data_IF_968899719828
#
_entry.id   IF_968899719828
#
_cell.length_a   1.000
_cell.length_b   1.000
_cell.length_c   1.000
_cell.angle_alpha   90.00
_cell.angle_beta   90.00
_cell.angle_gamma   90.00
#
_symmetry.space_group_name_H-M   'P 1'
#
loop_
_entity.id
_entity.type
_entity.pdbx_description
1 polymer ?
#
# COMPACT_ATOMS: atom_id res chain seq x y z
N UNK A 1 6.18 10.30 -19.16
CA UNK A 1 5.27 9.87 -18.45
C UNK A 1 5.33 11.51 -17.83
N UNK A 2 4.03 12.09 -17.37
CA UNK A 2 4.12 13.51 -16.90
C UNK A 2 4.18 13.13 -15.45
N UNK A 3 4.93 13.29 -14.42
CA UNK A 3 5.36 13.26 -13.35
C UNK A 3 4.64 14.22 -12.24
N UNK A 4 4.46 15.31 -12.95
CA UNK A 4 4.34 16.47 -11.93
C UNK A 4 3.13 16.69 -10.98
N UNK A 5 2.48 15.96 -10.97
CA UNK A 5 1.34 15.46 -10.09
C UNK A 5 1.37 14.18 -9.04
N UNK A 6 2.57 13.39 -9.34
CA UNK A 6 2.99 12.57 -8.00
C UNK A 6 3.32 12.83 -6.86
N UNK A 7 2.70 12.53 -5.98
CA UNK A 7 3.31 12.39 -4.66
C UNK A 7 4.07 11.11 -4.13
N UNK A 8 5.14 11.35 -3.70
CA UNK A 8 6.13 10.33 -3.13
C UNK A 8 6.34 10.47 -1.91
N UNK A 9 5.44 9.66 -0.76
CA UNK A 9 6.01 9.66 0.71
C UNK A 9 6.58 7.70 0.88
N UNK A 10 7.07 7.85 1.66
CA UNK A 10 7.03 6.23 2.55
C UNK A 10 5.99 6.11 3.37
N UNK A 11 5.29 5.11 3.55
CA UNK A 11 4.52 3.88 3.32
C UNK A 11 4.99 2.80 4.18
N UNK A 12 4.63 2.22 5.33
CA UNK A 12 4.85 1.18 6.25
C UNK A 12 3.51 0.41 6.24
N UNK A 13 2.27 0.96 5.87
CA UNK A 13 1.25 0.23 6.47
C UNK A 13 0.09 0.54 5.13
N UNK A 14 -0.35 -0.53 4.67
CA UNK A 14 -1.44 -0.33 3.83
C UNK A 14 -2.38 -0.81 4.30
N UNK A 15 -3.76 -0.19 4.26
CA UNK A 15 -5.11 -0.24 4.43
C UNK A 15 -5.95 -1.11 3.28
N UNK A 16 -7.09 -1.71 3.04
CA UNK A 16 -7.76 -2.02 1.60
C UNK A 16 -9.21 -2.05 2.24
N UNK A 17 -9.78 -1.15 1.75
CA UNK A 17 -11.63 -1.61 1.57
C UNK A 17 -11.89 -2.02 0.18
N UNK A 18 -13.12 -2.57 -0.35
CA UNK A 18 -13.21 -2.91 -1.69
C UNK A 18 -15.44 -2.65 -1.00
N UNK A 19 -15.72 -1.94 -1.99
CA UNK A 19 -17.16 -2.04 -2.25
C UNK A 19 -17.32 -2.85 -3.82
N UNK A 20 -18.53 -3.04 -4.44
CA UNK A 20 -18.89 -4.19 -5.49
C UNK A 20 -18.11 -2.56 -6.70
N UNK A 21 -18.10 -1.40 -6.31
CA UNK A 21 -17.53 0.02 -7.29
C UNK A 21 -16.30 0.05 -7.25
N UNK A 22 -15.98 0.21 -6.43
CA UNK A 22 -14.47 0.55 -6.10
C UNK A 22 -13.45 -0.58 -4.94
N UNK A 23 -12.13 -0.18 -5.11
CA UNK A 23 -11.04 -0.32 -4.26
C UNK A 23 -10.85 0.81 -3.76
N UNK A 24 -10.83 0.72 -2.88
CA UNK A 24 -9.72 1.91 -1.40
C UNK A 24 -9.02 1.67 -1.75
N UNK A 25 -7.63 1.85 -1.04
CA UNK A 25 -6.81 1.64 -0.59
C UNK A 25 -5.81 3.19 0.15
N UNK A 26 -5.85 3.17 1.42
CA UNK A 26 -4.68 4.02 2.32
C UNK A 26 -3.56 3.69 2.23
N UNK A 27 -2.57 4.52 2.40
CA UNK A 27 -1.58 4.48 2.40
C UNK A 27 -0.60 4.99 3.90
N UNK A 28 -0.09 4.46 4.75
CA UNK A 28 0.13 5.63 5.89
C UNK A 28 1.54 4.53 6.92
N UNK A 29 1.86 6.00 7.22
CA UNK A 29 2.96 5.60 8.31
C UNK A 29 2.29 5.24 9.82
N UNK A 30 2.85 3.96 10.38
CA UNK A 30 2.75 3.55 11.97
C UNK A 30 3.87 4.14 12.51
N UNK A 31 4.21 5.27 13.27
CA UNK A 31 4.74 6.31 13.77
C UNK A 31 4.86 5.76 15.49
N UNK A 32 4.73 4.29 15.56
CA UNK A 32 5.02 3.90 17.46
C UNK A 32 6.01 4.25 17.47
N UNK A 33 6.41 5.26 18.47
CA UNK A 33 7.58 5.50 18.81
C UNK A 33 7.96 5.35 20.59
N UNK A 34 6.62 4.77 21.28
CA UNK A 34 6.99 5.24 22.74
C UNK A 34 5.58 3.85 23.52
N UNK A 35 6.61 3.20 24.21
CA UNK A 35 6.13 2.00 25.17
C UNK A 35 5.17 2.74 26.09
N UNK A 36 4.03 2.52 25.89
CA UNK A 36 3.02 3.23 26.69
C UNK A 36 1.68 3.52 26.32
N UNK A 37 0.91 3.97 25.16
CA UNK A 37 0.13 4.38 24.42
C UNK A 37 -0.56 2.64 23.86
N UNK A 38 -1.62 2.65 24.32
CA UNK A 38 -2.34 1.22 23.79
C UNK A 38 -3.17 1.48 22.37
N UNK A 39 -2.92 2.69 22.03
CA UNK A 39 -3.19 2.97 20.38
C UNK A 39 -2.46 2.94 19.45
N UNK A 40 -2.77 2.34 18.36
CA UNK A 40 -1.74 2.12 17.14
C UNK A 40 -2.07 3.33 16.38
N UNK A 41 -1.37 4.54 16.85
CA UNK A 41 -1.46 5.99 15.73
C UNK A 41 -0.79 5.76 14.41
N UNK A 42 -1.83 5.47 13.16
CA UNK A 42 -1.68 5.14 12.12
C UNK A 42 -1.96 6.47 11.46
N UNK A 43 -0.66 7.32 10.86
CA UNK A 43 -1.05 8.55 10.02
C UNK A 43 -1.33 8.00 8.62
N UNK A 44 -2.15 8.36 8.03
CA UNK A 44 -2.86 7.78 6.76
C UNK A 44 -2.06 9.04 5.83
N UNK A 45 -1.13 8.84 5.33
CA UNK A 45 -0.45 9.89 4.15
C UNK A 45 -1.54 9.66 2.63
N UNK A 46 -1.55 8.99 2.37
CA UNK A 46 -2.23 8.69 0.54
C UNK A 46 -3.60 7.84 0.52
N UNK A 47 -4.62 8.19 -0.30
CA UNK A 47 -5.47 7.23 -0.51
C UNK A 47 -5.94 7.20 -1.82
N UNK A 48 -5.81 5.97 -2.40
CA UNK A 48 -5.93 6.11 -3.72
C UNK A 48 -7.16 5.13 -4.01
N UNK A 49 -8.26 5.76 -4.89
CA UNK A 49 -9.35 4.98 -4.91
C UNK A 49 -9.32 4.77 -6.85
N UNK A 50 -9.75 3.22 -6.95
CA UNK A 50 -10.03 2.71 -8.41
C UNK A 50 -10.98 1.54 -8.28
N UNK A 51 -11.35 1.39 -9.36
CA UNK A 51 -12.46 0.32 -9.90
C UNK A 51 -11.48 -1.24 -9.54
N UNK A 52 -12.86 -1.88 -9.21
CA UNK A 52 -12.40 -3.42 -9.37
C UNK A 52 -11.37 -4.22 -10.31
N UNK A 53 -11.69 -3.69 -11.49
CA UNK A 53 -10.34 -3.90 -12.73
C UNK A 53 -9.08 -3.58 -12.78
N UNK A 54 -9.30 -2.33 -12.42
CA UNK A 54 -7.97 -2.05 -11.84
C UNK A 54 -7.00 -2.01 -10.74
N UNK A 55 -7.82 -2.68 -9.62
CA UNK A 55 -7.18 -3.24 -8.65
C UNK A 55 -6.79 -4.97 -8.78
N UNK A 56 -7.54 -5.65 -9.74
CA UNK A 56 -7.21 -6.66 -10.02
C UNK A 56 -5.62 -6.56 -10.71
N UNK A 57 -5.48 -5.67 -11.92
CA UNK A 57 -4.22 -5.52 -12.81
C UNK A 57 -3.06 -5.15 -12.20
N UNK A 58 -3.54 -4.11 -10.78
CA UNK A 58 -2.34 -4.31 -9.76
C UNK A 58 -2.08 -5.15 -8.92
N UNK A 59 -2.94 -5.60 -8.22
CA UNK A 59 -2.66 -7.29 -7.82
C UNK A 59 -1.83 -7.81 -8.54
N UNK A 60 -2.36 -8.16 -9.42
CA UNK A 60 -1.21 -9.09 -10.63
C UNK A 60 0.11 -9.07 -10.83
N UNK A 61 0.04 -7.76 -11.56
CA UNK A 61 2.03 -6.90 -11.46
C UNK A 61 2.43 -7.00 -10.11
N UNK A 62 1.49 -6.57 -9.36
CA UNK A 62 2.43 -6.61 -8.00
C UNK A 62 3.13 -8.18 -7.51
N UNK A 63 2.13 -9.09 -7.40
CA UNK A 63 2.81 -10.66 -7.13
C UNK A 63 4.02 -10.48 -7.58
N UNK A 64 4.05 -10.52 -9.33
CA UNK A 64 5.07 -11.12 -9.88
C UNK A 64 6.36 -10.32 -9.60
N UNK A 65 6.15 -8.80 -9.50
CA UNK A 65 7.33 -8.40 -8.85
C UNK A 65 7.83 -8.96 -7.38
N UNK A 66 6.95 -9.24 -6.69
CA UNK A 66 7.21 -9.75 -5.36
C UNK A 66 7.69 -11.16 -5.27
N UNK A 67 7.32 -12.25 -6.19
CA UNK A 67 7.76 -13.21 -6.90
C UNK A 67 9.36 -13.19 -7.61
N UNK A 68 10.00 -12.03 -8.22
CA UNK A 68 10.74 -11.82 -9.33
C UNK A 68 11.89 -11.10 -8.08
N UNK A 69 11.32 -10.31 -6.94
CA UNK A 69 12.04 -10.16 -5.72
C UNK A 69 12.64 -11.27 -5.24
N UNK A 70 11.77 -12.40 -4.13
CA UNK A 70 12.07 -13.18 -3.74
C UNK A 70 12.92 -14.16 -4.29
N UNK A 71 12.97 -14.45 -5.89
CA UNK A 71 13.88 -15.22 -6.71
C UNK A 71 15.07 -14.78 -6.54
N UNK A 72 14.96 -13.52 -6.42
CA UNK A 72 16.65 -13.01 -6.32
C UNK A 72 17.13 -12.72 -5.37
N UNK A 73 16.58 -12.46 -4.14
CA UNK A 73 17.11 -11.67 -2.75
C UNK A 73 16.64 -12.81 -1.48
N UNK A 74 15.63 -14.29 -2.04
CA UNK A 74 15.31 -14.73 -0.94
C UNK A 74 13.52 -14.55 -0.10
N UNK A 75 12.70 -15.67 0.05
CA UNK A 75 11.74 -15.32 0.29
C UNK A 75 11.65 -13.99 1.72
N UNK A 76 10.35 -13.25 1.23
CA UNK A 76 10.53 -12.60 2.50
C UNK A 76 9.67 -13.22 3.58
N UNK A 77 10.18 -12.85 4.64
CA UNK A 77 9.52 -13.25 6.52
C UNK A 77 9.12 -12.64 7.28
#
# INVERSE_FOLDING_TARGET
MNTASVKSSYCNMVNVTTTREEVVMNFGVNESWDRGAAEYDVRLEHRIVMSPFAAKRLATMLGKLVEEYEGRYGELK
#
